data_IF_846012220486
#
_entry.id   IF_846012220486
#
_cell.length_a   1.000
_cell.length_b   1.000
_cell.length_c   1.000
_cell.angle_alpha   90.00
_cell.angle_beta   90.00
_cell.angle_gamma   90.00
#
_symmetry.space_group_name_H-M   'P 1'
#
loop_
_entity.id
_entity.type
_entity.pdbx_description
1 polymer ?
#
# COMPACT_ATOMS: atom_id res chain seq x y z
N UNK A 1 -44.22 -31.44 -26.61
CA UNK A 1 -45.13 -31.12 -25.83
C UNK A 1 -46.06 -31.12 -24.96
N UNK A 2 -46.27 -30.35 -24.13
CA UNK A 2 -47.26 -30.44 -23.32
C UNK A 2 -48.55 -30.14 -24.26
N UNK A 3 -50.06 -30.36 -23.46
CA UNK A 3 -50.39 -30.02 -22.08
C UNK A 3 -50.97 -31.40 -21.50
N UNK A 4 -51.42 -31.23 -19.81
CA UNK A 4 -52.73 -31.21 -19.64
C UNK A 4 -53.49 -30.21 -18.63
N UNK A 5 -54.46 -29.10 -19.13
CA UNK A 5 -54.62 -28.21 -18.50
C UNK A 5 -56.56 -28.48 -18.01
N UNK A 6 -56.04 -27.97 -16.40
CA UNK A 6 -57.71 -27.20 -15.75
C UNK A 6 -58.20 -28.48 -15.30
N UNK A 7 -59.52 -28.19 -13.95
CA UNK A 7 -59.83 -26.97 -13.84
C UNK A 7 -60.17 -26.30 -12.15
N UNK A 8 -60.31 -24.85 -12.10
CA UNK A 8 -60.46 -24.08 -10.92
C UNK A 8 -62.27 -24.47 -10.83
N UNK A 9 -62.25 -24.67 -9.76
CA UNK A 9 -64.10 -23.88 -9.37
C UNK A 9 -63.99 -23.80 -7.65
N UNK A 10 -64.39 -22.20 -7.31
CA UNK A 10 -65.56 -22.24 -6.32
C UNK A 10 -65.02 -21.97 -5.25
N UNK A 11 -64.87 -20.90 -4.00
CA UNK A 11 -65.34 -19.65 -2.84
C UNK A 11 -66.03 -20.79 -1.74
N UNK A 12 -65.44 -20.24 -0.47
CA UNK A 12 -66.37 -20.15 0.25
C UNK A 12 -65.75 -19.86 1.87
N UNK A 13 -65.30 -18.72 2.47
CA UNK A 13 -65.97 -18.13 3.71
C UNK A 13 -65.66 -18.95 5.13
N UNK A 14 -65.11 -18.19 5.85
CA UNK A 14 -65.09 -18.00 7.18
C UNK A 14 -63.76 -18.33 7.70
N UNK A 15 -63.25 -18.01 8.64
CA UNK A 15 -62.71 -18.21 9.86
C UNK A 15 -61.40 -18.81 10.84
N UNK A 16 -60.76 -18.03 10.08
CA UNK A 16 -59.30 -18.59 11.06
C UNK A 16 -58.26 -17.27 11.51
N UNK A 17 -58.79 -16.88 12.58
CA UNK A 17 -57.19 -15.98 13.24
C UNK A 17 -56.52 -16.94 13.29
N UNK A 18 -55.43 -16.24 11.88
CA UNK A 18 -54.01 -17.08 11.85
C UNK A 18 -53.43 -15.75 12.35
N UNK A 19 -52.94 -16.32 13.93
CA UNK A 19 -51.93 -15.48 14.09
C UNK A 19 -50.34 -15.52 13.50
N UNK A 20 -50.29 -14.78 12.60
CA UNK A 20 -49.20 -14.69 12.17
C UNK A 20 -48.30 -14.22 12.90
N UNK A 21 -47.84 -14.67 14.14
CA UNK A 21 -46.68 -14.42 15.36
C UNK A 21 -45.58 -15.54 14.45
N UNK A 22 -44.72 -15.00 13.72
CA UNK A 22 -43.77 -15.79 13.65
C UNK A 22 -42.83 -14.65 13.09
N UNK A 23 -42.54 -13.51 14.04
CA UNK A 23 -41.29 -12.63 14.16
C UNK A 23 -40.09 -13.56 14.45
N UNK A 24 -39.94 -14.09 12.97
CA UNK A 24 -37.97 -14.71 13.53
C UNK A 24 -37.78 -13.89 14.03
N UNK A 25 -36.82 -14.21 15.25
CA UNK A 25 -36.32 -13.31 16.06
C UNK A 25 -35.15 -12.76 14.91
N UNK A 26 -35.12 -11.66 14.26
CA UNK A 26 -33.79 -10.20 13.56
C UNK A 26 -32.50 -11.08 14.36
N UNK A 27 -31.68 -12.20 13.70
CA UNK A 27 -30.57 -12.07 15.24
C UNK A 27 -29.92 -10.36 14.91
N UNK A 28 -29.85 -10.05 16.01
CA UNK A 28 -29.12 -8.77 15.68
C UNK A 28 -27.54 -9.04 15.66
N UNK A 29 -27.42 -8.30 14.77
CA UNK A 29 -25.87 -8.64 14.03
C UNK A 29 -25.17 -7.74 15.55
N UNK A 30 -23.88 -8.60 16.18
CA UNK A 30 -23.17 -7.95 17.18
C UNK A 30 -21.84 -7.79 16.48
N UNK A 31 -21.35 -6.33 17.02
CA UNK A 31 -20.27 -5.00 16.75
C UNK A 31 -18.81 -6.06 16.87
N UNK A 32 -18.88 -7.61 16.94
CA UNK A 32 -17.63 -8.33 16.90
C UNK A 32 -18.24 -9.50 16.73
N UNK A 33 -17.60 -10.40 16.21
CA UNK A 33 -17.91 -12.00 15.82
C UNK A 33 -18.16 -12.39 16.67
N UNK A 34 -17.30 -11.70 17.71
CA UNK A 34 -17.54 -13.14 19.38
C UNK A 34 -18.86 -12.57 20.45
N UNK A 35 -19.31 -11.32 19.94
CA UNK A 35 -20.63 -10.79 20.56
C UNK A 35 -19.97 -9.41 20.60
N UNK A 36 -19.91 -8.69 22.01
CA UNK A 36 -19.78 -7.25 22.09
C UNK A 36 -18.44 -7.18 23.16
N UNK A 37 -17.42 -7.68 22.92
CA UNK A 37 -15.96 -7.58 23.37
C UNK A 37 -15.56 -6.33 22.56
N UNK A 38 -15.78 -5.19 23.22
CA UNK A 38 -15.40 -4.13 22.63
C UNK A 38 -14.00 -3.89 23.47
N UNK A 39 -12.92 -3.40 22.49
CA UNK A 39 -11.41 -2.80 22.53
C UNK A 39 -11.77 -1.48 23.85
N UNK A 40 -12.67 -1.42 24.68
CA UNK A 40 -12.99 0.25 25.28
C UNK A 40 -12.27 1.43 25.07
N UNK A 41 -10.51 1.03 25.41
CA UNK A 41 -9.72 2.17 25.30
C UNK A 41 -9.13 2.47 24.34
N UNK A 42 -9.79 2.01 22.98
CA UNK A 42 -8.60 2.40 21.84
C UNK A 42 -10.03 3.42 21.24
N UNK A 43 -9.46 4.08 21.04
CA UNK A 43 -10.49 5.64 20.66
C UNK A 43 -11.27 5.74 19.61
N UNK A 44 -10.87 4.79 18.64
CA UNK A 44 -11.56 4.95 17.20
C UNK A 44 -13.23 3.86 17.68
N UNK A 45 -13.21 3.19 18.88
CA UNK A 45 -13.87 2.49 19.02
C UNK A 45 -15.37 3.21 19.68
N UNK A 46 -15.13 4.49 20.45
CA UNK A 46 -15.92 5.23 20.89
C UNK A 46 -17.55 5.71 19.76
N UNK A 47 -17.06 5.88 19.32
CA UNK A 47 -18.32 6.24 18.12
C UNK A 47 -18.78 5.14 16.96
N UNK A 48 -18.37 3.86 17.66
CA UNK A 48 -19.16 2.68 17.55
C UNK A 48 -20.69 2.67 17.84
N UNK A 49 -21.58 3.94 17.49
CA UNK A 49 -22.86 3.94 17.91
C UNK A 49 -23.52 2.31 17.49
N UNK A 50 -24.83 1.84 18.18
CA UNK A 50 -25.26 0.68 17.69
C UNK A 50 -26.25 0.68 16.32
N UNK A 51 -25.25 1.21 15.70
CA UNK A 51 -26.04 0.88 14.25
C UNK A 51 -26.35 -0.84 13.97
N UNK A 52 -26.20 -1.57 14.63
CA UNK A 52 -26.41 -2.50 14.28
C UNK A 52 -28.23 -2.66 14.94
N UNK A 53 -29.18 -1.68 14.32
CA UNK A 53 -30.53 -1.91 14.10
C UNK A 53 -30.77 -2.98 13.62
N UNK A 54 -31.75 -3.94 13.94
CA UNK A 54 -31.77 -5.47 12.96
C UNK A 54 -32.02 -5.08 11.91
N UNK A 55 -31.76 -4.25 11.42
CA UNK A 55 -32.06 -4.06 9.49
C UNK A 55 -31.15 -3.87 8.19
N UNK A 56 -30.01 -4.52 8.72
CA UNK A 56 -29.21 -5.46 7.68
C UNK A 56 -29.73 -6.33 6.51
N UNK A 57 -29.90 -6.12 5.85
CA UNK A 57 -30.67 -6.47 4.74
C UNK A 57 -29.70 -7.82 4.06
N UNK A 58 -28.62 -8.50 4.38
CA UNK A 58 -28.00 -9.64 4.24
C UNK A 58 -27.02 -9.74 5.29
N UNK A 59 -26.62 -10.98 6.03
CA UNK A 59 -25.69 -11.12 6.46
C UNK A 59 -24.47 -11.12 6.23
N UNK A 60 -24.15 -10.52 4.94
CA UNK A 60 -22.99 -10.00 4.32
C UNK A 60 -22.29 -8.60 4.75
N UNK A 61 -23.58 -7.30 5.00
CA UNK A 61 -22.98 -6.25 5.52
C UNK A 61 -22.90 -6.64 7.30
N UNK A 62 -23.04 -7.29 8.03
CA UNK A 62 -22.86 -7.50 9.17
C UNK A 62 -21.24 -7.84 9.27
N UNK A 63 -21.06 -9.26 8.62
CA UNK A 63 -19.86 -9.28 8.40
C UNK A 63 -18.96 -8.41 8.15
N UNK A 64 -19.35 -7.48 6.77
CA UNK A 64 -18.22 -6.28 6.58
C UNK A 64 -18.05 -5.52 7.65
N UNK A 65 -19.30 -5.03 8.46
CA UNK A 65 -19.30 -3.94 9.31
C UNK A 65 -18.01 -4.99 10.87
N UNK A 66 -18.26 -6.00 10.89
CA UNK A 66 -16.82 -6.61 12.07
C UNK A 66 -15.78 -6.42 11.42
N UNK A 67 -15.25 -7.33 9.80
CA UNK A 67 -14.36 -6.61 9.38
C UNK A 67 -13.47 -4.98 9.95
N UNK A 68 -14.50 -4.46 9.72
CA UNK A 68 -13.98 -2.95 9.57
C UNK A 68 -13.69 -2.76 11.06
N UNK A 69 -14.42 -2.99 11.78
CA UNK A 69 -14.87 -3.01 13.25
C UNK A 69 -13.23 -3.53 13.58
N UNK A 70 -13.20 -4.87 13.29
CA UNK A 70 -11.59 -5.90 13.30
C UNK A 70 -10.11 -4.67 13.33
N UNK A 71 -10.52 -4.19 12.26
CA UNK A 71 -9.33 -3.30 11.28
C UNK A 71 -8.99 -2.53 11.54
N UNK A 72 -9.96 -1.66 12.63
CA UNK A 72 -9.77 -0.10 13.47
C UNK A 72 -9.09 -0.75 14.68
N UNK A 73 -8.98 -1.77 15.62
CA UNK A 73 -8.37 -2.44 15.98
C UNK A 73 -9.95 -2.21 17.36
N UNK A 74 -11.06 -2.39 17.16
CA UNK A 74 -12.54 -2.58 18.07
C UNK A 74 -12.85 -4.09 18.70
N UNK A 75 -12.30 -4.80 18.00
CA UNK A 75 -12.57 -5.78 18.39
C UNK A 75 -10.78 -7.34 17.94
N UNK A 76 -11.08 -7.64 18.86
CA UNK A 76 -10.10 -8.41 18.92
C UNK A 76 -9.69 -9.54 18.01
N UNK A 77 -10.56 -10.21 17.56
CA UNK A 77 -10.72 -11.18 16.49
C UNK A 77 -11.56 -10.71 15.51
N UNK A 78 -10.98 -11.50 14.50
CA UNK A 78 -11.70 -10.66 13.07
C UNK A 78 -13.03 -11.65 12.73
N UNK A 79 -13.89 -12.00 11.97
CA UNK A 79 -14.65 -12.59 11.31
C UNK A 79 -14.18 -13.71 11.10
N UNK A 80 -14.49 -14.85 11.58
CA UNK A 80 -13.59 -16.38 11.81
C UNK A 80 -14.55 -17.27 10.23
N UNK A 81 -15.67 -16.62 9.80
CA UNK A 81 -16.70 -17.80 9.37
C UNK A 81 -17.08 -17.20 8.06
N UNK A 82 -16.19 -17.89 6.80
CA UNK A 82 -16.54 -17.86 5.33
C UNK A 82 -17.03 -16.31 5.28
N UNK A 83 -16.07 -15.64 5.65
CA UNK A 83 -16.36 -14.04 5.06
C UNK A 83 -15.31 -13.90 3.95
N UNK A 84 -14.42 -13.42 4.46
CA UNK A 84 -13.41 -13.33 3.58
C UNK A 84 -12.52 -14.59 3.33
N UNK A 85 -11.99 -15.03 2.02
CA UNK A 85 -11.61 -15.93 1.51
C UNK A 85 -10.41 -15.62 0.27
N UNK A 86 -9.17 -16.42 0.35
CA UNK A 86 -8.83 -16.09 -0.84
C UNK A 86 -9.40 -16.06 -2.63
N UNK A 87 -10.04 -16.56 -2.83
CA UNK A 87 -10.84 -16.73 -4.23
C UNK A 87 -12.14 -15.44 -4.01
N UNK A 88 -12.05 -14.47 -5.08
CA UNK A 88 -12.76 -13.64 -4.67
C UNK A 88 -14.56 -14.16 -4.98
N UNK A 89 -14.48 -14.96 -6.27
CA UNK A 89 -15.48 -15.96 -6.73
C UNK A 89 -15.81 -16.84 -5.81
N UNK A 90 -16.08 -17.02 -4.54
CA UNK A 90 -16.45 -17.58 -3.51
C UNK A 90 -16.72 -18.99 -3.51
N UNK A 91 -16.66 -19.79 -4.77
CA UNK A 91 -16.67 -21.29 -5.00
C UNK A 91 -15.22 -21.71 -5.72
N UNK A 92 -14.14 -20.87 -5.67
CA UNK A 92 -13.13 -21.60 -6.06
C UNK A 92 -12.00 -22.42 -4.74
N UNK A 93 -11.73 -23.34 -4.88
CA UNK A 93 -10.73 -24.29 -3.81
C UNK A 93 -9.22 -23.56 -3.70
N UNK A 94 -8.83 -22.51 -3.06
CA UNK A 94 -7.57 -22.38 -3.18
C UNK A 94 -6.93 -23.47 -2.57
N UNK A 95 -5.31 -23.56 -3.25
CA UNK A 95 -4.74 -24.58 -3.19
C UNK A 95 -3.57 -24.51 -1.43
N UNK A 96 -4.25 -25.06 -0.57
CA UNK A 96 -3.45 -24.66 0.83
C UNK A 96 -2.19 -25.06 0.91
N UNK A 97 -1.56 -26.39 0.41
CA UNK A 97 -0.42 -26.34 0.22
C UNK A 97 0.74 -25.32 -0.62
N UNK A 98 0.44 -24.58 -1.26
CA UNK A 98 1.33 -23.70 -1.97
C UNK A 98 1.74 -22.27 -0.69
N UNK A 99 2.25 -21.33 -1.42
CA UNK A 99 3.33 -20.42 -0.50
C UNK A 99 2.95 -19.02 -0.37
N UNK A 100 2.69 -18.51 0.54
CA UNK A 100 2.53 -17.09 0.56
C UNK A 100 3.62 -16.43 0.54
N UNK A 101 4.28 -15.73 0.40
CA UNK A 101 5.92 -15.36 0.13
C UNK A 101 5.76 -14.00 0.98
N UNK A 102 5.15 -13.73 2.48
CA UNK A 102 5.30 -12.73 3.20
C UNK A 102 6.19 -12.05 3.79
N UNK A 103 7.52 -12.64 3.59
CA UNK A 103 8.80 -12.17 3.67
C UNK A 103 9.20 -12.00 4.98
N UNK A 104 8.57 -12.68 6.53
CA UNK A 104 8.37 -12.44 7.53
C UNK A 104 9.16 -13.46 7.92
N UNK A 105 9.33 -14.76 7.40
CA UNK A 105 9.59 -16.00 7.64
C UNK A 105 10.79 -16.32 6.49
N UNK A 106 11.65 -16.82 6.54
CA UNK A 106 12.22 -17.56 5.49
C UNK A 106 11.44 -18.72 4.36
N UNK A 107 10.89 -18.58 3.36
CA UNK A 107 10.02 -19.70 3.05
C UNK A 107 8.66 -18.90 3.01
N UNK A 108 7.88 -18.15 3.97
CA UNK A 108 6.26 -17.74 3.62
C UNK A 108 5.97 -18.34 4.76
N UNK A 109 4.22 -18.65 4.40
CA UNK A 109 3.28 -19.47 5.05
C UNK A 109 2.87 -20.39 4.05
N UNK A 110 2.41 -21.25 4.39
CA UNK A 110 1.36 -21.76 3.87
C UNK A 110 -0.37 -21.61 3.34
N UNK A 111 -0.75 -21.77 2.57
CA UNK A 111 -2.38 -21.16 2.81
C UNK A 111 -3.04 -21.69 3.64
N UNK A 112 -2.64 -22.48 4.05
CA UNK A 112 -3.58 -23.08 5.24
C UNK A 112 -3.47 -21.73 6.29
N UNK A 113 -1.85 -22.03 6.74
CA UNK A 113 -1.56 -20.93 7.88
C UNK A 113 -1.18 -19.67 7.66
N UNK A 114 -1.73 -19.11 6.41
CA UNK A 114 -1.64 -17.51 6.32
C UNK A 114 -3.27 -17.49 6.35
N UNK A 115 -4.15 -18.06 6.54
CA UNK A 115 -5.64 -18.40 6.42
C UNK A 115 -6.02 -17.71 7.97
N UNK A 116 -5.38 -18.36 9.03
CA UNK A 116 -5.70 -18.14 10.20
C UNK A 116 -4.67 -17.07 10.41
N UNK A 117 -3.35 -16.50 9.91
CA UNK A 117 -2.86 -15.21 10.61
C UNK A 117 -4.02 -13.84 10.53
N UNK A 118 -3.96 -13.03 11.88
CA UNK A 118 -4.61 -11.97 12.27
C UNK A 118 -4.43 -11.12 10.79
N UNK A 119 -3.17 -10.85 10.59
CA UNK A 119 -2.79 -9.67 9.67
C UNK A 119 -3.13 -9.69 8.29
N UNK A 120 -3.41 -11.26 8.05
CA UNK A 120 -4.18 -11.42 6.70
C UNK A 120 -5.53 -10.80 6.48
N UNK A 121 -6.69 -10.30 7.69
CA UNK A 121 -7.51 -10.00 7.64
C UNK A 121 -8.03 -8.43 7.32
N UNK A 122 -6.38 -7.71 7.40
CA UNK A 122 -6.48 -6.30 7.58
C UNK A 122 -6.74 -5.50 6.15
N UNK A 123 -7.58 -4.44 5.81
CA UNK A 123 -7.33 -3.94 4.73
C UNK A 123 -6.13 -3.27 4.46
N UNK A 124 -5.89 -3.00 3.09
CA UNK A 124 -4.89 -2.59 2.26
C UNK A 124 -4.75 -1.32 2.28
N UNK A 125 -6.17 -0.32 2.09
CA UNK A 125 -6.58 0.77 1.33
C UNK A 125 -7.93 1.04 2.34
N UNK A 126 -8.49 0.21 2.47
CA UNK A 126 -9.90 0.58 2.46
C UNK A 126 -10.54 -0.71 3.77
N UNK A 127 -10.85 -0.11 4.93
CA UNK A 127 -11.52 -1.26 5.95
C UNK A 127 -13.09 -1.65 5.79
N UNK A 128 -13.11 -3.03 6.05
CA UNK A 128 -14.39 -3.64 5.72
C UNK A 128 -15.07 -3.93 4.28
N UNK A 129 -13.81 -3.86 3.51
CA UNK A 129 -13.58 -5.08 2.17
C UNK A 129 -13.15 -6.07 2.28
N UNK A 130 -13.51 -7.13 1.91
CA UNK A 130 -12.75 -8.07 2.02
C UNK A 130 -12.08 -8.07 0.59
N UNK A 131 -12.28 -7.73 -0.42
CA UNK A 131 -11.67 -7.62 -1.76
C UNK A 131 -10.10 -6.92 -1.56
N UNK A 132 -9.79 -6.37 -0.38
CA UNK A 132 -9.24 -4.91 -0.29
C UNK A 132 -8.08 -5.71 1.09
N UNK A 133 -8.56 -7.25 0.91
CA UNK A 133 -7.73 -8.12 2.80
C UNK A 133 -6.95 -8.21 2.02
N UNK A 134 -5.38 -8.64 2.44
CA UNK A 134 -4.20 -9.17 2.56
C UNK A 134 -4.44 -10.66 2.09
N UNK A 135 -5.67 -11.40 2.39
CA UNK A 135 -6.40 -12.68 2.25
C UNK A 135 -6.65 -12.78 1.16
N UNK A 136 -7.60 -11.73 0.48
CA UNK A 136 -8.21 -12.12 -0.74
C UNK A 136 -7.01 -11.31 -2.53
N UNK A 137 -6.17 -10.17 -1.54
CA UNK A 137 -5.03 -9.95 -2.12
C UNK A 137 -3.94 -11.11 -2.73
N UNK A 138 -3.85 -11.95 -1.91
CA UNK A 138 -2.78 -12.86 -1.63
C UNK A 138 -3.36 -13.89 -2.62
N UNK A 139 -4.35 -14.18 -3.01
CA UNK A 139 -5.30 -15.33 -3.45
C UNK A 139 -4.50 -15.79 -4.92
N UNK A 140 -3.71 -15.08 -5.38
CA UNK A 140 -3.17 -15.69 -6.70
C UNK A 140 -2.33 -16.75 -6.10
N UNK A 141 -1.40 -16.77 -5.31
CA UNK A 141 -0.45 -17.98 -4.45
C UNK A 141 -0.66 -18.43 -4.17
N UNK A 142 -2.19 -18.82 -4.17
CA UNK A 142 -2.93 -19.81 -3.47
C UNK A 142 -3.69 -20.15 -4.42
N UNK A 143 -3.59 -19.78 -6.03
CA UNK A 143 -4.03 -20.83 -7.57
C UNK A 143 -5.48 -20.58 -7.49
N UNK A 144 -6.07 -19.25 -6.57
CA UNK A 144 -7.28 -18.44 -7.17
C UNK A 144 -7.83 -18.26 -8.65
N UNK A 145 -8.12 -18.83 -9.61
CA UNK A 145 -8.89 -18.58 -11.59
C UNK A 145 -8.74 -17.06 -11.01
N UNK A 146 -8.54 -16.64 -12.21
CA UNK A 146 -8.61 -15.15 -12.27
C UNK A 146 -8.30 -14.34 -11.42
N UNK A 147 -7.02 -14.61 -10.47
CA UNK A 147 -6.45 -13.58 -9.86
C UNK A 147 -4.78 -13.77 -10.21
N UNK A 148 -4.19 -12.84 -10.55
CA UNK A 148 -3.33 -12.39 -11.45
C UNK A 148 -2.17 -11.18 -10.32
N UNK A 149 -0.76 -11.20 -10.10
CA UNK A 149 -0.18 -10.45 -9.98
C UNK A 149 0.05 -9.09 -10.95
N UNK A 150 -0.72 -8.01 -10.64
CA UNK A 150 -0.53 -7.05 -11.48
C UNK A 150 0.28 -5.94 -11.25
N UNK A 151 0.79 -6.07 -9.75
CA UNK A 151 2.14 -5.48 -10.00
C UNK A 151 3.21 -5.96 -9.42
N UNK A 152 4.41 -5.34 -9.92
CA UNK A 152 5.93 -6.31 -9.43
C UNK A 152 7.17 -5.15 -8.83
N UNK A 153 7.49 -4.92 -7.79
CA UNK A 153 8.84 -4.46 -6.93
C UNK A 153 10.05 -4.22 -8.20
N UNK A 154 10.20 -5.14 -8.66
CA UNK A 154 11.36 -4.96 -9.95
C UNK A 154 10.59 -4.87 -11.52
N UNK A 155 11.02 -3.87 -12.68
CA UNK A 155 10.09 -3.47 -13.53
C UNK A 155 9.90 -4.88 -14.27
N UNK A 156 11.41 -5.66 -14.45
CA UNK A 156 11.46 -6.84 -14.96
C UNK A 156 10.55 -8.04 -14.48
N UNK A 157 9.93 -8.05 -13.24
CA UNK A 157 9.28 -9.08 -12.95
C UNK A 157 9.74 -10.06 -12.36
N UNK A 158 11.44 -9.66 -12.07
CA UNK A 158 12.08 -11.02 -11.27
C UNK A 158 11.99 -10.81 -9.71
N UNK A 159 12.49 -11.26 -8.87
CA UNK A 159 12.52 -11.27 -7.46
C UNK A 159 13.60 -10.18 -7.30
N UNK A 160 13.52 -9.43 -6.35
CA UNK A 160 14.71 -8.46 -5.91
C UNK A 160 16.34 -9.38 -6.11
N UNK A 161 17.49 -8.79 -6.12
CA UNK A 161 18.26 -9.23 -5.90
C UNK A 161 18.94 -9.25 -4.61
N UNK A 162 18.58 -8.51 -3.76
CA UNK A 162 18.67 -8.55 -2.25
C UNK A 162 17.38 -8.99 -1.18
N UNK A 163 16.96 -10.08 -1.56
CA UNK A 163 15.74 -10.50 -0.61
C UNK A 163 15.57 -10.31 0.71
N UNK A 164 16.79 -10.12 1.64
CA UNK A 164 17.23 -10.57 3.11
C UNK A 164 17.60 -9.04 3.69
N UNK A 165 18.01 -7.94 2.34
CA UNK A 165 17.84 -6.36 2.57
C UNK A 165 16.50 -5.90 3.71
N UNK A 166 16.63 -5.45 5.13
CA UNK A 166 15.77 -4.94 5.38
C UNK A 166 15.67 -3.59 5.52
N UNK A 167 14.30 -2.79 5.07
CA UNK A 167 14.55 -1.12 4.93
C UNK A 167 14.00 -1.26 6.44
N UNK A 168 14.62 -0.36 7.41
CA UNK A 168 14.17 0.15 8.45
C UNK A 168 13.11 1.43 8.34
N UNK A 169 13.74 2.23 7.21
CA UNK A 169 13.16 3.71 7.05
C UNK A 169 11.53 3.88 6.24
N UNK A 170 11.24 2.84 5.67
CA UNK A 170 10.09 3.65 5.05
C UNK A 170 9.05 2.06 5.37
N UNK A 171 9.08 0.69 5.11
CA UNK A 171 8.13 -0.30 4.94
C UNK A 171 8.41 -0.96 6.33
N UNK A 172 9.78 -0.75 7.74
CA UNK A 172 10.00 -2.24 7.90
C UNK A 172 10.09 -3.43 7.80
N UNK A 173 10.29 -3.40 6.44
CA UNK A 173 10.10 -4.87 5.86
C UNK A 173 11.46 -5.28 5.12
N UNK A 174 11.96 -6.70 5.06
CA UNK A 174 13.05 -7.27 4.03
C UNK A 174 12.52 -6.69 2.40
N UNK A 175 13.08 -6.89 1.87
CA UNK A 175 13.06 -6.81 0.36
C UNK A 175 11.87 -8.03 -0.32
N UNK A 176 12.14 -9.10 0.19
CA UNK A 176 10.94 -10.34 -0.19
C UNK A 176 9.42 -9.68 0.53
N UNK A 177 9.71 -8.92 1.81
CA UNK A 177 8.32 -8.29 2.11
C UNK A 177 7.88 -7.19 1.61
N UNK A 178 9.00 -6.42 1.17
CA UNK A 178 8.77 -5.48 -0.04
C UNK A 178 7.88 -5.99 -0.90
N UNK A 179 8.35 -6.82 -1.75
CA UNK A 179 7.97 -7.44 -3.15
C UNK A 179 6.78 -8.09 -2.76
N UNK A 180 6.62 -8.71 -1.74
CA UNK A 180 5.32 -9.58 -1.50
C UNK A 180 3.96 -8.01 -1.25
N UNK A 181 4.32 -7.04 -0.59
CA UNK A 181 3.24 -5.88 -0.58
C UNK A 181 3.14 -5.83 -1.97
N UNK A 182 4.15 -5.15 -2.83
CA UNK A 182 3.91 -4.61 -4.31
C UNK A 182 3.43 -5.58 -5.08
N UNK A 183 3.41 -6.86 -4.93
CA UNK A 183 2.41 -8.35 -5.36
C UNK A 183 0.96 -7.97 -5.04
N UNK A 184 0.39 -7.44 -4.00
CA UNK A 184 -0.57 -7.09 -3.39
C UNK A 184 -1.64 -5.76 -3.98
N UNK A 185 -0.88 -5.21 -5.07
CA UNK A 185 -1.44 -4.01 -5.60
C UNK A 185 -1.90 -3.82 -6.80
N UNK A 186 -3.16 -3.78 -6.91
CA UNK A 186 -3.02 -3.29 -8.46
C UNK A 186 -2.68 -2.55 -9.18
N UNK A 187 -2.87 -2.68 -10.31
CA UNK A 187 -1.54 -1.75 -11.52
C UNK A 187 -2.08 -0.23 -10.83
N UNK A 188 -3.29 0.16 -11.06
CA UNK A 188 -3.60 1.81 -10.53
C UNK A 188 -2.36 2.20 -9.34
N UNK A 189 -2.79 1.38 -8.31
CA UNK A 189 -2.07 1.55 -6.96
C UNK A 189 -0.90 1.63 -7.01
N UNK A 190 -0.68 0.59 -8.03
CA UNK A 190 1.21 0.38 -8.04
C UNK A 190 1.57 1.94 -8.52
N UNK A 191 0.87 1.88 -9.70
CA UNK A 191 1.85 3.72 -10.08
C UNK A 191 1.43 4.70 -8.77
N UNK A 192 0.41 4.88 -7.91
CA UNK A 192 1.01 6.00 -7.06
C UNK A 192 1.63 5.42 -5.85
N UNK A 193 1.95 4.44 -5.51
CA UNK A 193 2.74 3.86 -4.45
C UNK A 193 4.02 4.40 -3.72
N UNK A 194 4.87 4.69 -5.15
CA UNK A 194 6.46 4.90 -5.16
C UNK A 194 6.50 6.40 -4.85
N UNK A 195 5.22 7.38 -4.90
CA UNK A 195 4.77 8.43 -4.79
C UNK A 195 4.48 8.90 -3.33
N UNK A 196 3.45 7.69 -2.52
CA UNK A 196 3.05 8.09 -1.29
C UNK A 196 3.74 7.65 -0.34
N UNK A 197 4.78 6.45 -0.59
CA UNK A 197 5.83 6.02 0.19
C UNK A 197 6.83 6.70 0.20
N UNK A 198 7.33 7.66 -1.08
CA UNK A 198 8.31 8.34 -1.24
C UNK A 198 9.60 7.86 -1.11
N UNK A 199 9.53 6.91 -2.00
CA UNK A 199 11.07 6.01 -1.90
C UNK A 199 10.93 5.17 -3.27
N UNK A 200 12.24 4.93 -3.66
CA UNK A 200 12.36 3.85 -4.18
C UNK A 200 13.10 2.27 -4.24
N UNK A 201 11.86 1.91 -3.59
CA UNK A 201 12.19 0.90 -2.90
C UNK A 201 12.87 0.00 -4.05
N UNK A 202 12.50 -0.61 -5.40
CA UNK A 202 13.24 -1.63 -6.30
C UNK A 202 14.58 -1.36 -6.40
N UNK A 203 15.47 0.44 -6.35
CA UNK A 203 17.18 0.66 -6.17
C UNK A 203 17.28 -0.19 -4.69
N UNK A 204 16.50 0.34 -4.22
CA UNK A 204 16.90 -0.20 -2.44
C UNK A 204 16.86 -1.74 -2.44
N UNK A 205 16.17 -2.43 -3.24
CA UNK A 205 16.35 -3.78 -2.99
C UNK A 205 17.00 -5.04 -4.43
N UNK A 206 17.43 -3.74 -5.40
CA UNK A 206 18.40 -4.21 -6.14
C UNK A 206 18.03 -4.86 -7.39
N UNK A 207 16.71 -4.18 -7.58
CA UNK A 207 16.37 -4.20 -9.29
C UNK A 207 16.18 -4.07 -10.14
N UNK A 208 17.44 -2.59 -10.12
CA UNK A 208 18.40 -1.82 -11.04
C UNK A 208 17.29 -0.82 -11.10
N UNK A 209 16.56 -0.57 -10.62
CA UNK A 209 15.44 0.77 -10.37
C UNK A 209 15.21 1.31 -11.35
N UNK A 210 14.15 2.52 -11.41
CA UNK A 210 13.78 3.52 -12.04
C UNK A 210 14.88 3.30 -13.24
N UNK A 211 14.56 3.19 -14.55
CA UNK A 211 15.12 3.66 -15.86
C UNK A 211 15.73 5.13 -15.92
N UNK A 212 17.19 5.39 -16.10
CA UNK A 212 17.72 6.29 -16.21
C UNK A 212 16.72 7.72 -17.03
N UNK A 213 15.94 7.31 -17.67
CA UNK A 213 15.48 8.62 -18.21
C UNK A 213 14.20 9.02 -17.45
N UNK A 214 13.69 8.12 -16.39
CA UNK A 214 12.93 8.38 -15.25
C UNK A 214 13.58 9.02 -13.93
N UNK A 215 14.55 8.12 -13.84
CA UNK A 215 15.66 8.94 -12.97
C UNK A 215 16.14 10.54 -13.45
N UNK A 216 16.51 10.47 -14.55
CA UNK A 216 16.67 11.95 -15.05
C UNK A 216 15.78 12.91 -15.04
N UNK A 217 14.41 12.61 -15.26
CA UNK A 217 12.78 13.08 -15.28
C UNK A 217 12.88 13.66 -13.46
N UNK A 218 13.17 12.42 -12.51
CA UNK A 218 12.78 13.26 -11.39
C UNK A 218 14.27 13.98 -10.62
N UNK A 219 15.00 13.47 -11.05
CA UNK A 219 16.75 14.24 -10.28
C UNK A 219 16.64 15.98 -11.13
N UNK A 220 16.06 15.98 -11.97
CA UNK A 220 15.64 17.81 -12.29
C UNK A 220 14.70 18.40 -11.41
N UNK A 221 13.95 17.52 -11.01
CA UNK A 221 12.72 17.57 -9.80
C UNK A 221 13.41 17.86 -8.33
N UNK A 222 13.57 16.88 -8.15
CA UNK A 222 14.51 17.00 -6.78
C UNK A 222 15.68 16.09 -6.17
N UNK A 223 16.88 16.47 -5.24
CA UNK A 223 17.62 15.70 -4.61
C UNK A 223 17.29 15.94 -2.87
N UNK A 224 17.17 14.73 -2.35
CA UNK A 224 16.66 14.57 -1.03
C UNK A 224 18.62 14.56 -0.34
N UNK A 225 18.70 15.44 0.68
CA UNK A 225 19.76 15.19 1.67
C UNK A 225 19.46 15.17 2.91
N UNK A 226 20.02 14.69 4.15
CA UNK A 226 19.77 14.64 5.25
C UNK A 226 20.32 16.34 5.60
N UNK A 227 20.76 16.94 5.11
CA UNK A 227 20.96 18.21 5.49
C UNK A 227 20.24 19.42 4.28
N UNK A 228 19.32 19.78 4.83
CA UNK A 228 18.86 20.26 4.15
C UNK A 228 18.95 21.32 3.34
N UNK A 229 20.30 22.10 3.89
CA UNK A 229 20.84 23.27 3.31
C UNK A 229 21.73 23.22 2.45
N UNK A 230 21.99 21.67 1.70
CA UNK A 230 22.65 21.03 1.05
C UNK A 230 23.72 20.78 1.40
N UNK A 231 24.15 20.99 2.81
CA UNK A 231 25.47 20.68 3.66
C UNK A 231 25.82 19.25 3.24
N UNK A 232 26.99 19.01 4.38
CA UNK A 232 27.69 17.59 4.70
C UNK A 232 27.47 16.90 5.98
N UNK A 233 27.24 15.58 6.38
CA UNK A 233 27.03 15.09 7.41
C UNK A 233 28.44 15.39 8.14
N UNK A 234 28.44 16.01 9.49
CA UNK A 234 29.90 15.88 10.17
C UNK A 234 30.14 14.65 10.83
N UNK A 235 29.13 14.09 10.96
CA UNK A 235 29.34 13.16 12.26
C UNK A 235 28.47 11.59 11.44
N UNK A 236 29.60 10.67 10.30
CA UNK A 236 28.96 9.72 9.44
C UNK A 236 28.45 8.67 10.40
N UNK A 237 29.54 8.36 11.62
CA UNK A 237 29.49 7.10 12.26
C UNK A 237 28.77 7.21 12.97
N UNK A 238 28.01 8.22 13.79
CA UNK A 238 27.02 8.86 14.89
C UNK A 238 26.05 7.59 14.77
N UNK A 239 25.97 6.78 16.07
CA UNK A 239 24.85 5.41 15.69
C UNK A 239 23.60 6.32 16.41
N UNK A 240 22.32 5.79 15.43
CA UNK A 240 21.22 5.84 15.90
C UNK A 240 19.98 5.01 16.20
N UNK A 241 19.26 4.83 16.65
CA UNK A 241 18.28 3.96 16.54
C UNK A 241 16.54 4.60 17.41
N UNK A 242 15.51 4.16 16.38
CA UNK A 242 14.11 4.63 17.04
C UNK A 242 14.04 3.34 18.02
N UNK A 243 13.13 2.95 18.88
CA UNK A 243 12.91 2.44 20.28
C UNK A 243 12.14 1.47 18.84
N UNK A 244 13.26 -0.27 19.27
CA UNK A 244 12.60 -1.16 18.57
C UNK A 244 13.35 -1.72 17.00
N UNK A 245 13.98 -0.54 16.62
CA UNK A 245 14.46 -0.68 15.29
C UNK A 245 16.08 -0.98 15.09
N UNK A 246 16.38 -1.41 13.90
CA UNK A 246 17.66 -1.54 13.41
C UNK A 246 19.05 -0.35 14.00
N UNK A 247 19.86 -0.72 15.08
CA UNK A 247 20.91 0.41 14.92
C UNK A 247 21.28 1.03 13.55
N UNK A 248 21.46 2.53 13.20
CA UNK A 248 21.68 2.86 11.60
C UNK A 248 22.84 4.39 11.88
N UNK A 249 23.32 4.31 11.06
CA UNK A 249 24.26 5.47 11.11
C UNK A 249 24.02 6.81 10.59
N UNK A 250 24.52 8.07 10.85
CA UNK A 250 24.13 9.20 10.05
C UNK A 250 24.52 8.93 8.32
N UNK A 251 25.76 8.81 8.49
CA UNK A 251 26.18 8.02 7.09
C UNK A 251 24.72 7.58 5.95
N UNK A 252 24.53 6.18 6.77
CA UNK A 252 23.48 5.40 6.18
C UNK A 252 22.16 5.90 6.10
N UNK A 253 22.13 6.96 6.58
CA UNK A 253 20.39 8.11 6.51
C UNK A 253 21.01 8.87 5.35
N UNK A 254 21.85 9.32 5.58
CA UNK A 254 22.64 10.51 3.94
C UNK A 254 22.37 9.77 2.57
N UNK A 255 23.16 8.55 2.49
CA UNK A 255 23.07 7.77 1.62
C UNK A 255 21.83 6.87 1.57
N UNK A 256 20.91 6.73 2.31
CA UNK A 256 19.78 6.57 1.74
C UNK A 256 18.35 7.29 1.12
N UNK A 257 18.48 9.10 2.11
CA UNK A 257 17.80 9.90 1.76
C UNK A 257 18.30 10.35 -0.15
N UNK A 258 19.52 10.11 -0.48
CA UNK A 258 20.08 10.91 -1.61
C UNK A 258 20.16 9.69 -2.77
N UNK A 259 19.69 8.36 -2.44
CA UNK A 259 19.83 7.31 -3.43
C UNK A 259 18.43 6.77 -3.75
N UNK A 260 17.75 6.45 -2.43
CA UNK A 260 16.37 5.62 -2.16
C UNK A 260 14.98 7.16 -2.45
N UNK A 261 15.35 8.38 -1.61
CA UNK A 261 14.37 8.91 -1.85
C UNK A 261 14.04 9.51 -2.39
N UNK A 262 12.64 9.72 -3.14
CA UNK A 262 12.67 10.34 -4.85
C UNK A 262 11.78 11.67 -4.87
N UNK A 263 10.86 11.78 -3.66
CA UNK A 263 9.82 12.79 -3.44
C UNK A 263 10.61 13.70 -2.40
N UNK A 264 9.60 14.68 -2.34
CA UNK A 264 9.52 16.11 -1.61
C UNK A 264 8.74 15.74 -0.52
N UNK A 265 8.05 14.83 -0.27
CA UNK A 265 7.28 14.31 0.11
C UNK A 265 7.50 13.11 1.26
N UNK A 266 8.30 12.36 0.61
CA UNK A 266 9.01 10.87 1.56
C UNK A 266 10.25 11.77 1.97
N UNK A 267 11.05 13.35 1.59
CA UNK A 267 12.45 13.76 2.09
C UNK A 267 11.80 14.66 3.21
N UNK A 268 10.52 15.33 3.48
CA UNK A 268 10.11 16.26 4.38
C UNK A 268 9.13 15.39 5.29
N UNK A 269 9.03 13.91 5.03
CA UNK A 269 8.54 12.67 6.21
C UNK A 269 9.23 12.73 7.24
N UNK A 270 8.69 12.95 8.51
CA UNK A 270 9.49 13.06 10.20
C UNK A 270 9.67 11.30 10.60
N UNK A 271 8.56 10.33 9.78
CA UNK A 271 9.36 9.12 10.07
C UNK A 271 10.04 8.73 9.45
N UNK A 272 10.65 9.19 8.32
CA UNK A 272 11.73 8.63 7.59
C UNK A 272 13.08 9.01 8.46
N UNK A 273 13.54 10.59 8.69
CA UNK A 273 14.72 10.92 8.73
C UNK A 273 14.05 12.03 10.19
N UNK A 274 13.08 12.15 11.02
CA UNK A 274 13.11 12.93 12.29
C UNK A 274 13.97 12.72 12.78
N UNK A 275 14.71 11.47 13.84
CA UNK A 275 15.45 11.23 14.63
C UNK A 275 16.64 11.44 13.59
N UNK A 276 17.10 10.95 12.76
CA UNK A 276 18.60 11.58 12.04
C UNK A 276 18.62 12.48 11.86
N UNK A 277 17.67 13.43 11.71
CA UNK A 277 18.09 15.27 11.53
C UNK A 277 18.06 15.66 13.01
N UNK A 278 17.30 15.07 14.09
CA UNK A 278 18.15 15.74 15.23
C UNK A 278 19.77 14.82 15.82
N UNK A 279 19.94 13.89 15.27
CA UNK A 279 21.06 13.24 16.01
C UNK A 279 22.52 13.63 15.29
N UNK A 280 22.15 13.70 13.85
CA UNK A 280 23.08 13.73 13.00
C UNK A 280 23.25 15.54 13.02
N UNK A 281 24.69 15.53 13.04
CA UNK A 281 25.44 17.33 12.26
C UNK A 281 25.93 17.64 11.47
N UNK A 282 25.50 18.74 10.42
CA UNK A 282 25.75 19.07 9.40
C UNK A 282 26.20 20.53 9.32
N UNK A 283 27.27 19.88 8.14
CA UNK A 283 28.14 21.90 8.23
C UNK A 283 27.46 22.73 6.94
N UNK A 284 27.31 23.68 6.95
CA UNK A 284 27.53 24.43 5.60
C UNK A 284 28.38 23.99 4.13
N UNK A 285 27.43 23.55 3.15
CA UNK A 285 28.26 23.66 2.14
C UNK A 285 29.81 24.87 2.50
N UNK A 286 31.38 24.69 2.05
CA UNK A 286 32.20 24.70 2.20
C UNK A 286 32.27 25.86 0.73
N UNK A 287 31.20 26.79 -0.02
CA UNK A 287 31.11 27.83 -0.56
C UNK A 287 32.34 28.06 -0.83
N UNK A 288 33.33 27.79 -1.51
CA UNK A 288 34.82 28.38 -1.70
C UNK A 288 34.22 29.77 -2.39
N UNK A 289 33.95 30.72 -1.26
CA UNK A 289 34.33 32.58 -1.33
C UNK A 289 35.95 32.55 -1.65
N UNK A 290 36.61 32.20 -2.28
CA UNK A 290 37.56 32.33 -2.97
C UNK A 290 37.20 33.91 -4.04
N UNK A 291 37.67 34.72 -3.06
CA UNK A 291 37.47 36.04 -3.89
C UNK A 291 38.10 35.90 -5.13
N UNK A 292 38.50 35.45 -5.87
CA UNK A 292 39.14 35.90 -6.79
C UNK A 292 38.97 34.95 -8.52
N UNK A 293 37.99 35.06 -9.25
CA UNK A 293 38.74 35.01 -10.26
C UNK A 293 37.21 36.47 -10.78
N UNK A 294 37.56 36.97 -11.88
CA UNK A 294 36.81 38.18 -12.44
C UNK A 294 36.29 37.69 -13.41
N UNK A 295 34.94 38.01 -13.34
CA UNK A 295 33.57 37.83 -14.50
C UNK A 295 34.41 38.00 -15.94
N UNK A 296 34.65 37.06 -16.55
CA UNK A 296 35.01 37.16 -18.24
C UNK A 296 33.44 37.56 -18.26
N UNK A 297 32.96 38.30 -18.53
CA UNK A 297 31.84 39.04 -19.10
C UNK A 297 32.01 38.59 -20.50
N UNK A 298 31.41 37.20 -21.05
CA UNK A 298 31.12 36.68 -22.13
C UNK A 298 30.19 37.70 -22.56
N UNK A 299 30.18 38.72 -23.35
CA UNK A 299 28.96 39.21 -23.72
C UNK A 299 28.79 38.45 -25.21
N UNK A 300 27.68 37.86 -25.21
CA UNK A 300 26.51 37.12 -25.87
C UNK A 300 25.83 38.72 -25.90
N UNK A 301 26.07 38.91 -26.79
CA UNK A 301 25.40 39.89 -28.38
C UNK A 301 24.92 39.18 -29.01
N UNK A 302 23.65 38.82 -29.93
CA UNK A 302 22.75 38.21 -30.51
C UNK A 302 23.23 37.86 -31.97
N UNK A 303 23.04 37.13 -32.22
CA UNK A 303 23.86 36.23 -33.68
C UNK A 303 22.97 35.62 -34.08
N UNK A 304 21.16 36.56 -33.73
CA UNK A 304 20.25 35.89 -33.81
C UNK A 304 19.33 36.51 -35.07
N UNK A 305 20.37 37.77 -36.02
CA UNK A 305 19.64 38.13 -36.49
C UNK A 305 19.88 38.69 -38.02
N UNK A 306 20.84 37.36 -38.59
CA UNK A 306 21.26 37.00 -39.92
C UNK A 306 20.73 35.86 -40.62
N UNK A 307 19.40 35.50 -39.65
CA UNK A 307 19.33 34.04 -40.30
C UNK A 307 17.74 34.22 -40.98
N UNK A 308 16.68 35.47 -40.69
CA UNK A 308 15.87 35.82 -41.70
C UNK A 308 16.13 36.42 -43.05
N UNK A 309 17.10 36.71 -43.56
CA UNK A 309 16.85 37.33 -44.55
C UNK A 309 17.04 35.91 -46.01
N UNK A 310 17.28 35.05 -45.74
CA UNK A 310 17.32 33.76 -46.53
C UNK A 310 16.42 33.20 -47.23
N UNK A 311 15.04 33.20 -46.95
CA UNK A 311 13.86 32.81 -47.31
C UNK A 311 13.18 33.50 -48.52
N UNK A 312 14.05 34.66 -49.37
CA UNK A 312 13.08 34.98 -50.95
C UNK A 312 13.77 33.99 -52.34
N UNK A 313 13.08 34.13 -52.76
CA UNK A 313 13.46 33.85 -54.60
C UNK A 313 13.93 31.71 -54.01
N UNK A 314 12.83 31.28 -54.62
CA UNK A 314 13.04 30.64 -55.93
C UNK A 314 11.07 30.64 -56.41
N UNK A 315 10.61 31.29 -57.15
CA UNK A 315 9.32 30.37 -57.77
C UNK A 315 9.86 29.88 -58.89
N UNK A 316 8.99 28.41 -59.11
CA UNK A 316 8.71 27.96 -60.66
C UNK A 316 9.31 27.60 -61.49
N UNK A 317 9.77 26.52 -62.33
CA UNK A 317 8.50 25.84 -63.37
C UNK A 317 7.75 25.00 -62.33
#
# INVERSE_FOLDING_TARGET
MNPYRLPLIVKALLGASFMVANVRALASCTTCALGNDLITDANPCNNLEDNVNGLFNTDLDCKNAQLEHYQKGCCPLPPLEDHCGYCADGFSTPNMELMVPTGQIVGGYACFDYYYQPQSRIGMFTDGDCSDTFLQRAGFYCGCPNQEQECWLCPDGQPPSKPAKGDAWVTKATCRGIEYLFSLFKEDECAAFPYEAGADLAIFCGCGGLNQTEIDAQAEIYQCNLCENGGVVTNPDFPYSTEGDFVKTCAQAEEFAREIIKTPSGCRNPRHFGEARQKCTCSEPLFDTSPGAPSLMVSWTPLLLQLLIGMVVIAHP
#
